data_IF_019549967421
#
_entry.id   IF_019549967421
#
_cell.length_a   1.000
_cell.length_b   1.000
_cell.length_c   1.000
_cell.angle_alpha   90.00
_cell.angle_beta   90.00
_cell.angle_gamma   90.00
#
_symmetry.space_group_name_H-M   'P 1'
#
loop_
_entity.id
_entity.type
_entity.pdbx_description
1 polymer ?
#
# COMPACT_ATOMS: atom_id res chain seq x y z
N UNK A 1 5.14 -17.73 2.27
CA UNK A 1 5.13 -16.72 0.57
C UNK A 1 6.12 -17.70 -0.41
N UNK A 2 5.46 -18.35 -1.20
CA UNK A 2 6.69 -18.91 -2.26
C UNK A 2 7.61 -17.77 -3.00
N UNK A 3 8.73 -18.45 -4.09
CA UNK A 3 9.08 -17.03 -3.95
C UNK A 3 8.38 -16.62 -5.56
N UNK A 4 7.42 -17.34 -5.96
CA UNK A 4 6.75 -16.76 -6.86
C UNK A 4 5.55 -15.56 -6.45
N UNK A 5 5.14 -15.96 -5.17
CA UNK A 5 3.72 -14.89 -4.43
C UNK A 5 4.63 -13.65 -4.22
N UNK A 6 6.05 -14.10 -3.67
CA UNK A 6 7.27 -12.71 -3.36
C UNK A 6 7.20 -11.87 -4.87
N UNK A 7 7.58 -12.57 -5.85
CA UNK A 7 7.20 -11.73 -6.90
C UNK A 7 6.55 -10.94 -7.39
N UNK A 8 5.28 -11.80 -7.37
CA UNK A 8 3.85 -11.20 -7.56
C UNK A 8 3.72 -9.68 -6.70
N UNK A 9 3.47 -10.08 -5.48
CA UNK A 9 3.62 -8.94 -4.36
C UNK A 9 4.64 -7.40 -4.41
N UNK A 10 6.28 -8.42 -4.67
CA UNK A 10 6.79 -7.08 -4.79
C UNK A 10 6.28 -6.36 -6.84
N UNK A 11 5.95 -6.89 -7.36
CA UNK A 11 5.64 -5.91 -8.65
C UNK A 11 4.04 -5.35 -8.76
N UNK A 12 3.70 -5.85 -7.37
CA UNK A 12 2.44 -5.49 -7.04
C UNK A 12 2.79 -3.76 -6.30
N UNK A 13 3.57 -4.25 -5.58
CA UNK A 13 4.26 -2.81 -4.31
C UNK A 13 4.52 -1.75 -5.00
N UNK A 14 5.57 -2.13 -6.34
CA UNK A 14 6.00 -1.20 -7.36
C UNK A 14 5.00 -0.41 -8.09
N UNK A 15 4.23 -1.14 -8.50
CA UNK A 15 2.92 -0.46 -9.07
C UNK A 15 2.21 0.63 -8.56
N UNK A 16 1.82 0.22 -7.08
CA UNK A 16 1.18 1.13 -5.82
C UNK A 16 2.48 2.45 -5.82
N UNK A 17 3.61 1.85 -5.48
CA UNK A 17 4.70 3.07 -5.58
C UNK A 17 4.87 3.99 -6.18
N UNK A 18 5.18 3.75 -7.38
CA UNK A 18 4.74 4.63 -8.27
C UNK A 18 3.46 5.48 -8.84
N UNK A 19 2.54 5.10 -8.52
CA UNK A 19 1.21 5.57 -8.52
C UNK A 19 0.93 6.78 -7.18
N UNK A 20 1.48 6.15 -6.00
CA UNK A 20 1.13 7.06 -4.92
C UNK A 20 2.19 7.68 -4.98
N UNK A 21 3.65 8.03 -5.36
CA UNK A 21 4.80 8.87 -5.80
C UNK A 21 4.78 10.19 -6.49
N UNK A 22 3.40 9.64 -7.83
CA UNK A 22 2.84 11.13 -8.22
C UNK A 22 2.17 11.78 -8.19
N UNK A 23 1.73 11.59 -6.61
CA UNK A 23 0.98 12.37 -5.99
C UNK A 23 1.54 13.57 -4.66
N UNK A 24 2.90 12.53 -4.76
CA UNK A 24 3.41 13.17 -3.40
C UNK A 24 3.86 14.56 -3.97
N UNK A 25 4.33 15.37 -2.82
CA UNK A 25 4.86 16.94 -2.98
C UNK A 25 6.57 16.90 -2.81
N UNK A 26 6.83 17.18 -3.75
CA UNK A 26 8.40 17.42 -3.10
C UNK A 26 8.64 17.63 -1.52
N UNK A 27 8.44 18.52 -1.09
CA UNK A 27 8.36 18.67 0.40
C UNK A 27 8.19 17.13 1.18
N UNK A 28 6.99 16.31 1.12
CA UNK A 28 6.97 15.58 1.42
C UNK A 28 7.82 14.12 1.26
N UNK A 29 8.60 14.30 0.84
CA UNK A 29 9.96 13.26 0.27
C UNK A 29 11.29 13.43 0.63
N UNK A 30 11.29 14.86 1.59
CA UNK A 30 13.13 15.72 1.72
C UNK A 30 13.35 14.83 2.48
N UNK A 31 12.56 14.38 3.32
CA UNK A 31 13.41 13.88 5.01
C UNK A 31 12.82 12.35 5.02
N UNK A 32 13.61 11.57 5.83
CA UNK A 32 13.16 10.43 6.30
C UNK A 32 11.76 10.16 7.04
N UNK A 33 11.64 11.58 7.85
CA UNK A 33 10.58 11.31 8.80
C UNK A 33 9.62 12.00 8.00
N UNK A 34 9.40 12.92 6.94
CA UNK A 34 8.88 13.07 6.03
C UNK A 34 8.17 11.98 4.94
N UNK A 35 9.03 11.41 4.59
CA UNK A 35 8.69 9.81 3.91
C UNK A 35 7.83 8.95 4.97
N UNK A 36 8.41 8.96 5.73
CA UNK A 36 7.42 7.71 6.77
C UNK A 36 6.30 8.54 7.13
N UNK A 37 6.07 9.55 7.41
CA UNK A 37 4.62 10.24 7.87
C UNK A 37 3.76 10.09 6.18
N UNK A 38 4.13 10.51 5.18
CA UNK A 38 3.68 10.43 4.02
C UNK A 38 2.81 8.96 3.55
N UNK A 39 4.17 8.02 3.78
CA UNK A 39 3.74 6.58 3.52
C UNK A 39 2.70 6.27 4.13
N UNK A 40 2.55 6.53 5.52
CA UNK A 40 1.71 6.23 6.59
C UNK A 40 0.63 6.54 6.25
N UNK A 41 0.20 8.30 5.38
CA UNK A 41 -1.25 8.47 5.79
C UNK A 41 -1.52 8.08 4.21
N UNK A 42 -0.34 7.49 3.11
CA UNK A 42 -1.05 7.29 1.92
C UNK A 42 -1.55 5.56 2.22
N UNK A 43 -1.01 4.57 3.31
CA UNK A 43 -1.38 3.59 3.27
C UNK A 43 -2.81 3.83 3.75
N UNK A 44 -2.87 4.05 5.19
CA UNK A 44 -3.98 4.26 6.02
C UNK A 44 -5.21 4.81 5.12
N UNK A 45 -5.50 5.90 4.07
CA UNK A 45 -6.32 6.74 2.99
C UNK A 45 -6.26 5.47 2.10
N UNK A 46 -5.68 5.17 1.63
CA UNK A 46 -5.78 3.97 0.02
C UNK A 46 -5.39 2.53 -0.06
N UNK A 47 -4.92 1.91 0.99
CA UNK A 47 -4.22 0.87 0.92
C UNK A 47 -4.63 -0.04 2.31
N UNK A 48 -5.31 0.21 3.41
CA UNK A 48 -5.85 -0.25 4.35
C UNK A 48 -7.33 -0.58 4.61
N UNK A 49 -8.17 0.67 4.12
CA UNK A 49 -9.38 0.18 4.08
C UNK A 49 -9.81 -1.12 2.80
N UNK A 50 -8.86 -1.21 1.42
CA UNK A 50 -9.09 -2.28 0.72
C UNK A 50 -8.89 -3.71 0.84
N UNK A 51 -7.25 -3.62 1.70
CA UNK A 51 -7.27 -5.06 2.34
C UNK A 51 -8.38 -5.32 3.23
N UNK A 52 -8.70 -4.54 3.75
CA UNK A 52 -9.89 -4.44 5.11
C UNK A 52 -11.07 -4.98 4.81
N UNK A 53 -11.58 -4.40 3.63
CA UNK A 53 -12.72 -4.81 3.15
C UNK A 53 -12.90 -6.25 2.25
N UNK A 54 -11.84 -6.46 1.94
CA UNK A 54 -11.52 -7.99 0.90
C UNK A 54 -11.63 -8.65 2.03
N UNK A 55 -10.64 -8.77 3.24
CA UNK A 55 -10.73 -10.19 4.48
C UNK A 55 -12.01 -9.74 4.94
N UNK A 56 -12.78 -8.88 5.58
CA UNK A 56 -14.15 -8.97 5.65
C UNK A 56 -14.97 -9.42 4.76
N UNK A 57 -14.90 -9.70 3.33
CA UNK A 57 -15.96 -10.17 2.21
C UNK A 57 -15.75 -11.64 2.62
N UNK A 58 -14.18 -11.72 2.88
CA UNK A 58 -13.90 -13.34 2.52
C UNK A 58 -14.25 -14.28 3.60
N UNK A 59 -14.68 -13.34 4.81
CA UNK A 59 -15.01 -13.84 6.46
C UNK A 59 -16.67 -13.90 6.33
N UNK A 60 -17.16 -13.78 5.48
CA UNK A 60 -18.76 -13.50 4.89
C UNK A 60 -18.93 -14.56 3.90
N UNK A 61 -17.99 -14.77 3.04
CA UNK A 61 -18.27 -15.92 1.92
C UNK A 61 -18.39 -17.47 2.85
N UNK A 62 -17.38 -17.13 3.98
CA UNK A 62 -17.19 -18.01 5.01
C UNK A 62 -18.26 -18.51 5.85
N UNK A 63 -19.01 -17.88 6.47
CA UNK A 63 -20.46 -17.92 6.81
C UNK A 63 -21.80 -18.65 6.40
#
# INVERSE_FOLDING_TARGET
MTPEEEKELTEHINAIAQILYRQAKPEQIETLAKIEETVREQILEHISPKIGIFLAKKEQEQM
#
